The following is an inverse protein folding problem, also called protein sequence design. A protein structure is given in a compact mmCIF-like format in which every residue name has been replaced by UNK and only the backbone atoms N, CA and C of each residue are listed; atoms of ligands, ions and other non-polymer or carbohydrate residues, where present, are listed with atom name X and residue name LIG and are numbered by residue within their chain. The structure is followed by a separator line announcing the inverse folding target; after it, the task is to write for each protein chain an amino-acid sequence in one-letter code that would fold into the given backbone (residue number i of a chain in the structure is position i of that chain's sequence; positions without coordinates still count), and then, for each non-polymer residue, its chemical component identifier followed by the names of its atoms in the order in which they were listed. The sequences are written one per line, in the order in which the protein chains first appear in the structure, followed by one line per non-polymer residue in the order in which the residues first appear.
data_IF_709399406500
#
_entry.id   IF_709399406500
#
_cell.length_a   1.000
_cell.length_b   1.000
_cell.length_c   1.000
_cell.angle_alpha   90.00
_cell.angle_beta   90.00
_cell.angle_gamma   90.00
#
_symmetry.space_group_name_H-M   'P 1'
#
loop_
_entity.id
_entity.type
_entity.pdbx_description
1 polymer ?
#
# COMPACT_ATOMS: atom_id res chain seq x y z
N UNK A 1 -5.15 -39.16 43.74
CA UNK A 1 -4.29 -38.78 43.49
C UNK A 1 -4.05 -38.68 42.16
N UNK A 2 -4.45 -39.62 41.20
CA UNK A 2 -5.20 -39.46 39.85
C UNK A 2 -5.63 -38.34 39.35
N UNK A 3 -6.62 -38.29 40.36
CA UNK A 3 -7.98 -37.29 39.55
C UNK A 3 -7.04 -35.39 39.76
N UNK A 4 -5.91 -35.09 40.44
CA UNK A 4 -5.40 -34.14 40.70
C UNK A 4 -4.33 -33.86 39.71
N UNK A 5 -4.14 -35.20 39.00
CA UNK A 5 -2.85 -35.40 38.27
C UNK A 5 -3.52 -34.61 36.50
N UNK A 6 -5.11 -35.19 36.61
CA UNK A 6 -6.02 -34.97 35.18
C UNK A 6 -6.05 -32.94 35.14
N UNK A 7 -6.33 -32.59 36.80
CA UNK A 7 -6.22 -31.21 36.66
C UNK A 7 -5.62 -30.10 36.50
N UNK A 8 -4.20 -30.60 36.57
CA UNK A 8 -2.73 -29.76 36.29
C UNK A 8 -2.65 -30.27 34.96
N UNK A 9 -2.89 -31.14 34.59
CA UNK A 9 -2.33 -31.44 33.36
C UNK A 9 -3.41 -30.78 32.00
N UNK A 10 -4.60 -30.37 32.16
CA UNK A 10 -5.43 -29.55 31.66
C UNK A 10 -5.40 -28.05 31.88
N UNK A 11 -4.39 -27.41 33.04
CA UNK A 11 -4.25 -26.08 33.45
C UNK A 11 -3.26 -25.83 32.19
N UNK A 12 -1.86 -26.98 32.39
CA UNK A 12 -0.45 -26.93 32.02
C UNK A 12 -0.54 -26.95 30.03
N UNK A 13 -1.63 -27.52 29.30
CA UNK A 13 -1.96 -27.27 28.02
C UNK A 13 -3.02 -25.87 27.92
N UNK A 14 -3.74 -25.22 29.02
CA UNK A 14 -4.39 -24.17 28.43
C UNK A 14 -3.40 -22.93 28.20
N UNK A 15 -2.40 -22.69 29.04
CA UNK A 15 -1.22 -21.71 29.23
C UNK A 15 -0.35 -21.60 27.81
N UNK A 16 -0.68 -22.81 26.98
CA UNK A 16 0.29 -22.87 26.07
C UNK A 16 -0.05 -22.09 24.71
N UNK A 17 -1.46 -22.48 25.01
CA UNK A 17 -2.29 -21.80 23.69
C UNK A 17 -2.73 -20.71 23.32
N UNK A 18 -2.50 -19.55 24.89
CA UNK A 18 -2.50 -18.38 24.72
C UNK A 18 -1.52 -17.35 23.85
N UNK A 19 -0.28 -18.12 23.59
CA UNK A 19 1.06 -17.41 23.15
C UNK A 19 0.78 -16.47 21.75
N UNK A 20 0.11 -17.05 21.16
CA UNK A 20 0.05 -16.21 19.88
C UNK A 20 -1.53 -14.86 19.59
N UNK A 21 -1.58 -14.53 20.44
CA UNK A 21 -2.46 -13.59 20.43
C UNK A 21 -1.43 -12.14 20.78
N UNK A 22 0.11 -12.27 20.06
CA UNK A 22 0.61 -11.00 19.74
C UNK A 22 0.26 -10.64 18.19
N UNK A 23 -0.98 -9.89 18.31
CA UNK A 23 -0.75 -9.20 17.54
C UNK A 23 -0.05 -7.78 17.44
N UNK A 24 1.33 -8.21 17.33
CA UNK A 24 2.28 -7.40 16.65
C UNK A 24 1.12 -5.97 15.54
N UNK A 25 1.15 -5.31 16.11
CA UNK A 25 0.04 -4.69 15.39
C UNK A 25 1.68 -3.93 14.45
N UNK A 26 2.46 -4.94 13.46
CA UNK A 26 2.85 -4.37 12.32
C UNK A 26 1.80 -3.46 11.72
N UNK A 27 2.30 -2.27 11.88
CA UNK A 27 1.75 -0.98 11.12
C UNK A 27 1.99 -1.09 9.68
N UNK A 28 1.21 -2.15 8.79
CA UNK A 28 1.32 -2.06 7.61
C UNK A 28 1.40 -1.19 6.81
N UNK A 29 2.15 -1.05 6.16
CA UNK A 29 2.91 0.65 5.53
C UNK A 29 2.02 1.17 4.99
N UNK A 30 0.69 1.96 4.67
CA UNK A 30 -0.23 1.97 4.51
C UNK A 30 0.02 3.17 3.39
N UNK A 31 -0.68 2.27 1.92
CA UNK A 31 0.01 2.29 0.89
C UNK A 31 -0.35 3.91 0.80
N UNK A 32 0.42 4.58 0.53
CA UNK A 32 0.40 6.40 0.14
C UNK A 32 -0.07 6.52 -1.02
N UNK A 33 -0.68 7.81 -1.03
CA UNK A 33 -1.19 8.69 -2.35
C UNK A 33 -0.44 9.64 -2.48
N UNK A 34 -0.32 10.25 -4.02
CA UNK A 34 0.34 11.26 -4.19
C UNK A 34 -1.07 11.97 -5.24
N UNK A 35 -1.29 13.39 -4.77
CA UNK A 35 -3.06 14.16 -5.77
C UNK A 35 -2.19 15.14 -6.16
N UNK A 36 -3.59 15.57 -7.22
CA UNK A 36 -2.64 16.91 -7.67
C UNK A 36 -3.85 17.13 -8.94
N UNK A 37 -3.93 17.86 -9.86
CA UNK A 37 -4.88 18.35 -10.49
C UNK A 37 -3.42 18.76 -11.78
N UNK A 38 -3.44 18.47 -13.09
CA UNK A 38 -3.13 18.56 -14.39
C UNK A 38 -3.36 19.51 -15.37
N UNK A 39 -2.18 20.46 -15.61
CA UNK A 39 -3.46 21.53 -16.65
C UNK A 39 -2.07 21.98 -17.70
N UNK A 40 -2.32 22.82 -18.89
CA UNK A 40 -1.46 23.08 -19.55
C UNK A 40 -2.35 24.75 -20.20
N UNK A 41 -1.16 25.57 -20.58
CA UNK A 41 -1.10 26.55 -21.08
C UNK A 41 -2.63 27.14 -22.02
N UNK A 42 -2.35 26.28 -23.09
CA UNK A 42 -2.62 26.38 -24.44
C UNK A 42 -4.29 26.42 -24.57
N UNK A 43 -4.81 27.13 -25.24
CA UNK A 43 -6.23 27.25 -24.76
C UNK A 43 -6.98 26.29 -26.32
N UNK A 44 -6.39 24.96 -26.43
CA UNK A 44 -6.93 23.90 -27.05
C UNK A 44 -7.53 22.46 -25.95
N UNK A 45 -8.53 22.37 -26.05
CA UNK A 45 -9.32 21.05 -25.48
C UNK A 45 -8.68 19.91 -26.08
N UNK A 46 -8.44 19.06 -24.78
CA UNK A 46 -8.06 17.27 -25.55
C UNK A 46 -9.22 16.98 -25.62
N UNK A 47 -8.95 15.85 -26.85
CA UNK A 47 -9.47 15.10 -27.28
C UNK A 47 -10.53 13.77 -26.44
N UNK A 48 -11.94 13.31 -26.87
CA UNK A 48 -11.87 12.50 -26.30
C UNK A 48 -11.51 11.00 -25.57
N UNK A 49 -10.29 10.76 -26.54
CA UNK A 49 -9.14 9.56 -26.59
C UNK A 49 -8.22 10.22 -26.29
N UNK A 50 -7.95 11.06 -25.33
CA UNK A 50 -6.44 11.95 -24.72
C UNK A 50 -6.26 10.77 -23.73
N UNK A 51 -5.07 10.45 -23.85
CA UNK A 51 -4.45 9.71 -22.87
C UNK A 51 -3.24 10.41 -21.91
N UNK A 52 -3.66 10.11 -20.65
CA UNK A 52 -2.82 11.08 -19.29
C UNK A 52 -2.03 9.75 -19.11
N UNK A 53 -0.36 9.62 -18.95
CA UNK A 53 0.41 9.38 -18.10
C UNK A 53 1.70 10.00 -17.11
N UNK A 54 0.88 9.07 -15.71
CA UNK A 54 1.57 10.13 -14.80
C UNK A 54 2.69 9.36 -14.13
N UNK A 55 3.62 9.67 -13.86
CA UNK A 55 4.82 8.71 -13.32
C UNK A 55 5.54 9.47 -12.15
N UNK A 56 5.41 8.84 -11.24
CA UNK A 56 6.45 9.34 -9.74
C UNK A 56 7.65 8.48 -10.19
N UNK A 57 8.80 9.54 -9.69
CA UNK A 57 10.31 8.70 -10.18
C UNK A 57 11.48 9.48 -8.71
N UNK A 58 12.04 8.58 -8.75
CA UNK A 58 13.52 9.10 -7.83
C UNK A 58 14.59 9.83 -8.83
N UNK A 59 14.42 11.16 -8.49
CA UNK A 59 15.25 11.97 -9.16
C UNK A 59 16.31 12.56 -8.52
N UNK A 60 16.92 11.49 -7.27
CA UNK A 60 17.84 12.22 -6.86
C UNK A 60 19.14 12.16 -7.06
N UNK A 61 19.38 11.45 -7.85
CA UNK A 61 21.14 11.37 -8.79
C UNK A 61 20.69 12.10 -10.16
N UNK A 62 21.60 13.35 -10.44
CA UNK A 62 21.80 13.58 -11.76
C UNK A 62 22.30 13.21 -13.18
N UNK A 63 22.66 13.34 -13.82
CA UNK A 63 22.83 13.03 -15.40
C UNK A 63 22.61 11.01 -15.62
N UNK A 64 21.89 10.78 -15.08
CA UNK A 64 21.46 9.48 -14.97
C UNK A 64 19.89 9.21 -15.39
N UNK A 65 19.79 8.56 -15.86
CA UNK A 65 18.00 7.98 -16.13
C UNK A 65 17.45 7.48 -14.32
N UNK A 66 16.34 8.77 -14.32
CA UNK A 66 15.44 8.50 -13.21
C UNK A 66 14.81 6.72 -13.08
N UNK A 67 14.44 6.36 -11.86
CA UNK A 67 14.03 5.06 -11.53
C UNK A 67 12.90 5.53 -11.24
N UNK A 68 11.67 4.77 -11.71
CA UNK A 68 10.02 4.77 -12.23
C UNK A 68 9.60 3.98 -10.72
N UNK A 69 8.96 4.75 -9.61
CA UNK A 69 8.45 4.12 -8.53
C UNK A 69 6.73 3.66 -8.87
N UNK A 70 6.32 5.25 -9.75
CA UNK A 70 4.87 4.06 -9.70
C UNK A 70 4.46 4.59 -11.11
N UNK A 71 3.87 3.93 -11.75
CA UNK A 71 2.80 4.93 -12.87
C UNK A 71 1.18 4.29 -12.91
N UNK A 72 0.52 5.50 -13.21
CA UNK A 72 -0.92 5.43 -13.54
C UNK A 72 -1.18 6.34 -15.35
N UNK A 73 -2.01 5.23 -16.08
CA UNK A 73 -2.37 6.01 -16.67
C UNK A 73 -4.07 5.90 -17.31
N UNK A 74 -4.28 6.56 -17.69
CA UNK A 74 -5.61 6.61 -17.93
C UNK A 74 -6.25 7.32 -19.68
N UNK A 75 -7.36 7.34 -20.01
CA UNK A 75 -8.49 8.02 -21.09
C UNK A 75 -8.92 8.79 -20.65
N UNK A 76 -8.73 10.20 -21.09
CA UNK A 76 -9.37 11.19 -20.40
C UNK A 76 -10.99 11.33 -20.66
N UNK A 77 -11.59 10.73 -21.63
CA UNK A 77 -12.99 10.34 -22.03
C UNK A 77 -13.45 11.85 -21.63
N UNK A 78 -13.27 13.14 -22.33
CA UNK A 78 -13.49 14.05 -22.11
C UNK A 78 -13.77 15.20 -21.11
N UNK A 79 -12.87 14.66 -20.01
CA UNK A 79 -12.40 15.64 -18.99
C UNK A 79 -11.03 16.38 -19.36
N UNK A 80 -11.41 17.30 -18.96
CA UNK A 80 -10.78 19.01 -19.57
C UNK A 80 -9.59 19.43 -17.71
#
# INVERSE_FOLDING_TARGET
MKKALLLVMSVVLGSVLFGCQSSESEKEAAMQNITGTIAYRERVALPDNAVVTVSLQDVSLMDVAADVISTTQFETNGAQ
#
